data_IF_638815824632
#
_entry.id   IF_638815824632
#
_cell.length_a   1.000
_cell.length_b   1.000
_cell.length_c   1.000
_cell.angle_alpha   90.00
_cell.angle_beta   90.00
_cell.angle_gamma   90.00
#
_symmetry.space_group_name_H-M   'P 1'
#
loop_
_entity.id
_entity.type
_entity.pdbx_description
1 polymer ?
#
# COMPACT_ATOMS: atom_id res chain seq x y z
N UNK A 1 11.29 4.85 20.83
CA UNK A 1 11.77 4.49 19.16
C UNK A 1 12.27 5.16 18.66
N UNK A 2 13.47 5.39 18.33
CA UNK A 2 14.20 6.50 17.53
C UNK A 2 13.86 6.84 16.00
N UNK A 3 13.16 7.91 15.54
CA UNK A 3 12.51 8.84 14.96
C UNK A 3 13.51 9.99 14.27
N UNK A 4 13.47 10.36 13.46
CA UNK A 4 14.21 11.18 12.43
C UNK A 4 13.01 12.21 11.44
N UNK A 5 13.41 13.60 11.60
CA UNK A 5 12.51 14.59 10.88
C UNK A 5 13.28 15.66 10.38
N UNK A 6 12.46 15.76 9.01
CA UNK A 6 13.63 16.24 8.25
C UNK A 6 12.41 17.43 7.29
N UNK A 7 12.87 18.82 7.20
CA UNK A 7 12.05 19.95 7.03
C UNK A 7 12.76 20.60 5.52
N UNK A 8 11.83 21.04 4.89
CA UNK A 8 12.09 22.02 3.32
C UNK A 8 11.40 22.40 3.39
N UNK A 9 11.53 23.18 2.23
CA UNK A 9 10.34 24.14 1.17
C UNK A 9 9.69 23.41 0.60
N UNK A 10 9.57 21.75 -0.17
CA UNK A 10 9.08 20.69 -1.11
C UNK A 10 9.48 19.57 0.13
N UNK A 11 8.10 18.46 -0.79
CA UNK A 11 8.04 17.25 -0.15
C UNK A 11 9.64 16.58 -0.71
N UNK A 12 10.48 16.39 -1.56
CA UNK A 12 11.36 16.42 -2.30
C UNK A 12 12.42 16.81 -0.83
N UNK A 13 12.43 18.07 -1.11
CA UNK A 13 13.89 18.46 -0.12
C UNK A 13 13.71 18.05 1.11
N UNK A 14 12.20 17.89 1.85
CA UNK A 14 11.96 17.26 3.12
C UNK A 14 12.49 16.06 2.98
N UNK A 15 12.61 14.74 2.32
CA UNK A 15 12.56 14.10 2.46
C UNK A 15 14.58 13.58 2.18
N UNK A 16 15.11 14.28 1.41
CA UNK A 16 16.28 14.72 1.58
C UNK A 16 17.21 14.92 2.85
N UNK A 17 16.35 16.42 3.66
CA UNK A 17 16.50 16.55 5.06
C UNK A 17 16.18 15.38 6.31
N UNK A 18 15.50 14.43 5.71
CA UNK A 18 15.09 13.26 7.13
C UNK A 18 15.99 12.33 6.48
N UNK A 19 16.89 12.35 5.47
CA UNK A 19 17.45 11.30 5.18
C UNK A 19 18.87 11.74 5.91
N UNK A 20 19.38 12.80 5.65
CA UNK A 20 20.41 13.73 6.51
C UNK A 20 20.29 13.63 8.08
N UNK A 21 19.21 14.40 8.47
CA UNK A 21 18.70 13.74 9.88
C UNK A 21 18.77 12.50 10.41
N UNK A 22 18.82 11.38 9.66
CA UNK A 22 18.59 9.99 10.09
C UNK A 22 20.23 9.44 10.06
N UNK A 23 21.08 10.01 8.83
CA UNK A 23 22.20 9.26 8.78
C UNK A 23 23.66 10.03 9.25
N UNK A 24 22.89 11.40 10.24
CA UNK A 24 23.70 11.91 10.91
C UNK A 24 23.06 12.63 11.99
N UNK A 25 22.49 11.37 13.12
CA UNK A 25 22.00 11.46 14.51
C UNK A 25 22.16 12.54 15.46
N UNK A 26 23.70 11.42 15.30
CA UNK A 26 24.62 12.53 16.40
C UNK A 26 24.95 13.92 16.26
N UNK A 27 24.82 14.38 15.13
CA UNK A 27 24.70 15.64 14.68
C UNK A 27 23.89 16.58 14.82
N UNK A 28 22.76 15.99 14.20
CA UNK A 28 21.44 16.37 14.13
C UNK A 28 20.10 16.36 15.48
N UNK A 29 20.52 15.71 16.19
CA UNK A 29 20.20 15.44 17.15
C UNK A 29 18.23 14.68 16.68
N UNK A 30 18.55 14.04 15.58
CA UNK A 30 17.27 13.40 14.84
C UNK A 30 16.83 14.91 13.74
N UNK A 31 16.87 15.83 13.52
CA UNK A 31 15.97 16.47 12.76
C UNK A 31 17.40 17.52 12.11
N UNK A 32 16.70 17.62 10.50
CA UNK A 32 17.44 18.63 10.08
C UNK A 32 16.50 19.47 9.32
N UNK A 33 17.32 20.71 8.86
CA UNK A 33 16.05 21.73 8.05
C UNK A 33 16.79 22.09 6.97
N UNK A 34 16.36 22.34 5.66
CA UNK A 34 16.33 22.85 4.82
C UNK A 34 16.10 23.86 4.70
N UNK A 35 16.61 25.48 5.16
CA UNK A 35 15.95 26.44 5.24
C UNK A 35 16.79 27.89 4.03
N UNK A 36 18.00 27.11 3.82
CA UNK A 36 18.89 28.00 3.06
C UNK A 36 19.35 27.31 1.37
N UNK A 37 19.62 28.20 0.56
CA UNK A 37 20.26 27.57 -0.40
C UNK A 37 21.75 26.59 -0.36
N UNK A 38 22.30 27.46 0.60
CA UNK A 38 23.62 26.64 1.07
C UNK A 38 23.27 25.06 1.51
N UNK A 39 22.31 25.12 1.93
CA UNK A 39 22.04 24.11 2.83
C UNK A 39 21.99 23.03 1.71
N UNK A 40 20.58 23.26 0.98
CA UNK A 40 19.85 22.53 -0.26
C UNK A 40 21.00 21.97 -0.88
N UNK A 41 22.27 22.85 -1.59
CA UNK A 41 23.39 22.44 -2.39
C UNK A 41 23.84 21.48 -1.67
N UNK A 42 24.28 21.58 -0.54
CA UNK A 42 25.38 20.87 0.61
C UNK A 42 24.71 19.50 0.43
N UNK A 43 23.15 19.42 0.86
CA UNK A 43 22.69 17.44 1.26
C UNK A 43 22.27 17.15 -0.27
N UNK A 44 22.58 18.01 -1.30
CA UNK A 44 21.71 17.54 -2.73
C UNK A 44 23.33 16.54 -3.20
N UNK A 45 24.52 17.92 -3.19
CA UNK A 45 25.32 17.05 -3.52
C UNK A 45 26.51 15.94 -2.66
N UNK A 46 25.98 15.92 -1.13
CA UNK A 46 25.95 14.64 -0.68
C UNK A 46 24.98 13.57 -0.80
N UNK A 47 24.01 13.63 -1.18
CA UNK A 47 22.99 12.66 -1.13
C UNK A 47 23.21 11.65 -3.31
N UNK A 48 23.50 10.45 -2.82
CA UNK A 48 23.43 9.53 -3.96
C UNK A 48 22.09 9.53 -4.59
N UNK A 49 22.22 9.92 -6.32
CA UNK A 49 21.13 9.62 -6.93
C UNK A 49 20.01 8.54 -6.78
N UNK A 50 20.61 7.35 -6.62
CA UNK A 50 19.97 6.66 -6.05
C UNK A 50 19.09 6.55 -5.07
N UNK A 51 19.56 7.13 -3.60
CA UNK A 51 18.69 7.50 -2.52
C UNK A 51 17.54 8.27 -2.71
N UNK A 52 17.49 9.50 -3.32
CA UNK A 52 16.54 9.92 -4.14
C UNK A 52 15.00 9.27 -4.02
N UNK A 53 14.39 10.10 -3.03
CA UNK A 53 12.88 9.42 -3.17
C UNK A 53 12.06 9.63 -4.72
N UNK A 54 11.64 9.08 -5.24
CA UNK A 54 10.81 9.20 -6.64
C UNK A 54 12.04 8.92 -7.98
N UNK A 55 13.36 8.26 -7.60
CA UNK A 55 14.20 7.33 -8.33
C UNK A 55 14.20 5.79 -8.25
N UNK A 56 13.70 5.69 -8.90
CA UNK A 56 13.92 3.94 -8.93
C UNK A 56 14.46 3.22 -8.77
N UNK A 57 15.12 1.89 -9.12
CA UNK A 57 16.22 1.29 -9.59
C UNK A 57 16.27 1.54 -10.98
N UNK A 58 15.68 1.51 -12.22
CA UNK A 58 15.75 1.99 -13.32
C UNK A 58 15.91 3.25 -13.58
N UNK A 59 15.28 4.06 -12.69
CA UNK A 59 16.10 5.53 -13.24
C UNK A 59 17.52 6.01 -12.91
N UNK A 60 17.90 4.95 -11.30
CA UNK A 60 18.88 5.54 -11.06
C UNK A 60 20.25 4.70 -12.07
N UNK A 61 19.67 3.45 -12.75
CA UNK A 61 20.79 2.97 -14.21
C UNK A 61 20.90 4.23 -15.03
N UNK A 62 19.91 4.46 -15.32
CA UNK A 62 19.82 5.14 -16.37
C UNK A 62 20.33 6.46 -16.64
N UNK A 63 20.45 7.13 -14.94
CA UNK A 63 21.16 8.42 -14.80
C UNK A 63 22.82 8.24 -14.35
N UNK A 64 23.16 7.15 -13.60
CA UNK A 64 24.51 6.53 -13.57
C UNK A 64 25.17 6.04 -14.84
N UNK A 65 24.45 6.24 -16.08
CA UNK A 65 25.09 5.91 -17.52
C UNK A 65 25.37 7.26 -18.25
N UNK A 66 24.42 8.32 -17.80
CA UNK A 66 24.82 9.59 -18.01
C UNK A 66 25.67 10.32 -16.69
N UNK A 67 26.35 9.97 -16.70
CA UNK A 67 27.09 10.59 -14.98
C UNK A 67 26.98 10.77 -13.92
N UNK A 68 25.15 11.13 -13.91
CA UNK A 68 24.48 11.75 -13.00
C UNK A 68 24.74 10.67 -11.73
N UNK A 69 25.44 11.41 -10.38
CA UNK A 69 26.06 10.19 -9.30
C UNK A 69 25.35 10.88 -8.12
N UNK A 70 25.02 12.26 -8.25
CA UNK A 70 24.58 13.03 -7.23
C UNK A 70 22.88 13.37 -7.18
N UNK A 71 21.97 13.79 -6.56
CA UNK A 71 21.15 14.31 -6.57
C UNK A 71 20.54 16.03 -7.07
N UNK A 72 22.09 16.50 -6.36
CA UNK A 72 22.57 18.10 -7.13
C UNK A 72 22.94 18.04 -8.67
N UNK A 73 23.91 16.92 -9.33
CA UNK A 73 23.84 16.60 -10.63
C UNK A 73 22.79 16.36 -11.63
N UNK A 74 21.87 15.63 -10.78
CA UNK A 74 20.15 15.42 -11.14
C UNK A 74 19.44 17.09 -11.60
N UNK A 75 19.67 17.99 -11.03
CA UNK A 75 18.77 19.29 -10.81
C UNK A 75 19.64 20.02 -11.55
N UNK A 76 21.40 19.66 -12.37
CA UNK A 76 21.78 20.46 -13.33
C UNK A 76 21.66 19.62 -14.74
N UNK A 77 20.38 18.88 -14.98
CA UNK A 77 20.42 18.28 -16.33
C UNK A 77 18.95 19.34 -16.84
N UNK A 78 19.13 19.43 -18.22
CA UNK A 78 17.88 20.40 -18.62
C UNK A 78 16.67 19.64 -18.43
N UNK A 79 15.53 20.31 -18.41
CA UNK A 79 14.03 20.00 -18.33
C UNK A 79 13.65 18.97 -19.39
N UNK A 80 13.82 19.97 -20.45
CA UNK A 80 13.33 18.94 -21.66
C UNK A 80 14.18 17.44 -21.45
N UNK A 81 15.29 17.14 -21.42
CA UNK A 81 15.70 15.90 -21.33
C UNK A 81 15.12 15.11 -20.00
N UNK A 82 14.90 15.71 -18.72
CA UNK A 82 14.47 15.01 -17.89
C UNK A 82 13.12 14.34 -18.18
N UNK A 83 12.37 15.51 -18.66
CA UNK A 83 10.67 15.62 -19.17
C UNK A 83 10.66 14.13 -20.24
N UNK A 84 11.91 14.32 -21.12
CA UNK A 84 11.82 12.66 -22.43
C UNK A 84 11.61 11.52 -21.91
N UNK A 85 13.11 11.51 -20.86
CA UNK A 85 13.81 10.49 -19.99
C UNK A 85 12.99 9.70 -19.26
N UNK A 86 12.03 10.72 -18.49
CA UNK A 86 11.77 10.83 -17.00
C UNK A 86 10.11 10.90 -16.62
N UNK A 87 9.40 11.42 -18.15
CA UNK A 87 8.23 12.17 -18.22
C UNK A 87 8.24 13.78 -17.33
N UNK A 88 6.68 14.13 -17.25
CA UNK A 88 6.66 15.44 -16.19
C UNK A 88 6.66 14.63 -14.63
N UNK A 89 6.49 13.22 -14.24
CA UNK A 89 6.96 13.05 -12.92
C UNK A 89 8.43 13.15 -12.41
N UNK A 90 9.37 12.87 -13.10
CA UNK A 90 10.60 13.27 -13.01
C UNK A 90 10.70 14.58 -12.93
N UNK A 91 10.15 15.28 -13.80
CA UNK A 91 10.78 17.29 -14.48
C UNK A 91 10.10 17.69 -12.79
N UNK A 92 8.88 17.32 -12.56
CA UNK A 92 8.18 17.83 -10.98
C UNK A 92 9.29 17.41 -9.68
N UNK A 93 9.74 16.30 -9.76
CA UNK A 93 10.85 15.87 -8.83
C UNK A 93 12.33 16.68 -8.60
N UNK A 94 12.73 16.72 -10.00
CA UNK A 94 13.76 18.06 -10.29
C UNK A 94 13.65 19.48 -9.89
N UNK A 95 12.43 20.08 -10.11
CA UNK A 95 11.46 21.17 -9.78
C UNK A 95 11.85 20.93 -8.43
N UNK A 96 11.20 19.99 -7.51
CA UNK A 96 10.85 19.68 -5.91
C UNK A 96 12.69 20.10 -5.36
N UNK A 97 13.44 19.52 -6.06
CA UNK A 97 14.61 19.32 -5.69
C UNK A 97 15.93 20.98 -5.87
N UNK A 98 15.19 21.28 -6.53
CA UNK A 98 15.45 23.20 -6.68
C UNK A 98 14.72 24.15 -6.25
N UNK A 99 14.10 23.82 -4.86
CA UNK A 99 13.27 24.22 -4.40
C UNK A 99 11.89 24.57 -4.70
N UNK A 100 11.51 25.01 -5.54
CA UNK A 100 10.09 25.03 -6.39
C UNK A 100 9.14 23.75 -5.92
N UNK A 101 7.92 23.91 -5.35
CA UNK A 101 7.06 23.47 -4.01
C UNK A 101 6.44 22.62 -5.82
N UNK A 102 6.16 21.54 -6.58
CA UNK A 102 5.57 21.22 -7.23
C UNK A 102 4.29 19.98 -7.20
N UNK A 103 4.32 19.42 -5.97
CA UNK A 103 3.47 18.37 -5.49
C UNK A 103 2.95 19.09 -4.37
N UNK A 104 1.15 19.53 -4.55
CA UNK A 104 0.93 19.82 -3.76
C UNK A 104 0.27 19.32 -1.91
N UNK A 105 0.12 20.05 -1.50
CA UNK A 105 -0.29 18.80 -0.43
C UNK A 105 -1.73 19.19 -0.18
N UNK A 106 -1.83 17.51 -0.05
CA UNK A 106 -3.34 17.18 -0.73
C UNK A 106 -3.89 17.26 1.45
N UNK A 107 -5.02 18.05 1.28
CA UNK A 107 -5.57 18.46 2.59
C UNK A 107 -6.52 17.27 2.57
N UNK A 108 -7.51 16.44 2.04
CA UNK A 108 -8.00 15.74 1.37
C UNK A 108 -8.06 14.46 0.42
N UNK A 109 -7.70 13.45 1.13
CA UNK A 109 -7.48 12.34 0.38
C UNK A 109 -8.49 11.42 -0.89
N UNK A 110 -7.68 11.79 -2.15
CA UNK A 110 -8.77 11.35 -3.12
C UNK A 110 -8.94 9.69 -2.88
N UNK A 111 -10.49 9.18 -3.47
CA UNK A 111 -10.87 8.11 -3.51
C UNK A 111 -9.93 7.50 -4.37
N UNK A 112 -9.60 6.41 -3.69
CA UNK A 112 -8.60 4.87 -4.12
C UNK A 112 -9.47 4.42 -5.14
N UNK A 113 -8.36 4.38 -6.37
CA UNK A 113 -8.65 3.55 -7.52
C UNK A 113 -8.64 2.49 -7.70
N UNK A 114 -7.86 1.68 -6.41
CA UNK A 114 -7.18 0.44 -6.34
C UNK A 114 -7.18 0.24 -4.79
N UNK A 115 -7.40 -0.77 -4.44
CA UNK A 115 -7.58 -1.31 -3.40
C UNK A 115 -6.74 -2.66 -2.82
N UNK A 116 -5.80 -3.16 -2.21
CA UNK A 116 -4.96 -4.25 -2.15
C UNK A 116 -4.85 -4.58 -0.54
N UNK A 117 -4.90 -5.76 -0.55
CA UNK A 117 -5.06 -6.48 0.91
C UNK A 117 -3.75 -7.67 0.84
N UNK A 118 -2.14 -7.52 0.70
CA UNK A 118 -1.38 -8.35 0.69
C UNK A 118 -0.10 -8.84 1.62
N UNK A 119 -0.27 -9.98 1.74
CA UNK A 119 0.68 -10.40 3.30
C UNK A 119 1.95 -11.37 3.06
N UNK A 120 2.81 -11.08 3.37
CA UNK A 120 4.01 -12.46 3.33
C UNK A 120 3.46 -13.22 4.28
N UNK A 121 3.92 -14.31 4.35
CA UNK A 121 3.81 -15.66 5.01
C UNK A 121 4.44 -15.89 6.31
N UNK A 122 4.34 -15.99 7.60
CA UNK A 122 5.66 -16.30 8.49
C UNK A 122 6.25 -17.43 7.87
N UNK A 123 5.77 -18.43 7.18
CA UNK A 123 6.56 -19.83 7.10
C UNK A 123 5.87 -19.82 5.26
N UNK A 124 6.60 -20.32 4.76
CA UNK A 124 6.96 -21.24 3.38
C UNK A 124 5.39 -21.98 3.58
N UNK A 125 4.14 -22.04 2.47
CA UNK A 125 2.98 -22.48 2.83
C UNK A 125 2.75 -23.75 1.58
N UNK A 126 2.29 -24.30 1.76
CA UNK A 126 2.41 -25.74 0.38
C UNK A 126 0.77 -25.83 -0.24
N UNK A 127 0.35 -25.70 1.04
CA UNK A 127 -1.25 -26.45 1.11
C UNK A 127 -2.12 -25.38 0.30
N UNK A 128 -2.96 -25.91 -0.14
CA UNK A 128 -4.48 -25.08 -0.91
C UNK A 128 -5.38 -24.23 0.27
N UNK A 129 -5.62 -25.43 0.94
CA UNK A 129 -6.40 -25.16 1.83
C UNK A 129 -6.52 -23.69 2.76
N UNK A 130 -4.82 -23.88 3.12
CA UNK A 130 -4.01 -22.72 3.32
C UNK A 130 -3.82 -21.38 3.03
N UNK A 131 -3.86 -21.09 1.48
CA UNK A 131 -3.55 -20.05 0.80
C UNK A 131 -5.12 -19.62 0.82
N UNK A 132 -5.85 -20.37 0.50
CA UNK A 132 -7.42 -20.13 0.10
C UNK A 132 -8.32 -19.72 1.32
N UNK A 133 -7.72 -19.74 2.37
CA UNK A 133 -8.42 -18.96 3.60
C UNK A 133 -8.00 -17.46 3.68
N UNK A 134 -6.52 -17.57 3.69
CA UNK A 134 -5.74 -16.28 3.34
C UNK A 134 -6.24 -15.17 1.94
N UNK A 135 -6.52 -15.83 1.34
CA UNK A 135 -7.21 -14.92 -0.12
C UNK A 135 -8.84 -14.65 0.67
N UNK A 136 -9.24 -15.62 0.94
CA UNK A 136 -10.81 -14.92 1.60
C UNK A 136 -10.93 -14.39 2.24
N UNK A 137 -9.69 -14.28 3.10
CA UNK A 137 -9.35 -13.07 4.43
C UNK A 137 -9.00 -11.66 3.66
N UNK A 138 -8.20 -11.85 2.90
CA UNK A 138 -7.74 -10.54 1.96
C UNK A 138 -8.89 -10.14 0.93
N UNK A 139 -9.52 -10.61 0.61
CA UNK A 139 -10.99 -10.76 -0.18
C UNK A 139 -11.75 -9.86 0.56
N UNK A 140 -11.88 -10.23 2.26
CA UNK A 140 -12.90 -9.57 2.93
C UNK A 140 -12.53 -8.05 3.45
N UNK A 141 -11.39 -8.04 3.23
CA UNK A 141 -10.62 -7.12 3.96
C UNK A 141 -10.74 -5.72 2.92
N UNK A 142 -10.72 -6.09 1.33
CA UNK A 142 -10.57 -5.30 0.57
C UNK A 142 -12.26 -4.75 0.86
N UNK A 143 -12.91 -5.77 0.76
CA UNK A 143 -14.43 -5.91 0.59
C UNK A 143 -14.95 -4.54 1.76
N UNK A 144 -14.19 -4.63 2.92
CA UNK A 144 -14.59 -3.76 4.32
C UNK A 144 -14.01 -2.26 4.16
N UNK A 145 -13.09 -2.20 3.02
CA UNK A 145 -12.42 -0.68 2.57
C UNK A 145 -13.55 -0.22 1.65
N UNK A 146 -13.77 -1.31 0.74
CA UNK A 146 -14.46 -0.63 -0.42
C UNK A 146 -15.94 0.11 0.33
N UNK A 147 -16.45 -0.72 0.96
CA UNK A 147 -17.34 0.08 2.11
C UNK A 147 -17.32 1.42 3.33
N UNK A 148 -16.20 1.48 3.61
CA UNK A 148 -15.74 2.54 4.14
C UNK A 148 -15.68 3.84 2.94
N UNK A 149 -15.10 3.56 1.93
CA UNK A 149 -15.66 4.46 0.74
C UNK A 149 -16.59 4.12 0.75
N UNK A 150 -17.50 3.86 0.13
CA UNK A 150 -18.56 4.17 -0.38
C UNK A 150 -18.51 3.49 -1.48
N UNK A 151 -17.65 2.94 -2.48
CA UNK A 151 -17.84 2.06 -3.61
C UNK A 151 -17.91 0.67 -3.69
N UNK A 152 -18.12 0.39 -4.78
CA UNK A 152 -18.04 -1.23 -5.11
C UNK A 152 -17.29 -1.06 -6.45
N UNK A 153 -17.12 -2.42 -6.57
CA UNK A 153 -15.30 -2.94 -7.63
C UNK A 153 -15.92 -3.74 -9.18
N UNK A 154 -15.26 -3.77 -9.74
CA UNK A 154 -15.65 -4.99 -11.22
C UNK A 154 -14.80 -5.89 -11.15
N UNK A 155 -13.77 -5.71 -10.96
CA UNK A 155 -13.04 -6.54 -11.15
C UNK A 155 -11.85 -6.70 -9.55
N UNK A 156 -11.41 -8.28 -9.47
CA UNK A 156 -10.57 -9.12 -8.83
C UNK A 156 -9.38 -9.18 -9.58
N UNK A 157 -8.74 -8.87 -8.51
CA UNK A 157 -7.18 -9.20 -9.05
C UNK A 157 -6.74 -10.07 -7.76
N UNK A 158 -6.33 -11.56 -8.02
CA UNK A 158 -5.30 -12.47 -6.85
C UNK A 158 -4.34 -12.82 -7.52
N UNK A 159 -3.17 -12.74 -6.55
CA UNK A 159 -2.03 -13.70 -6.83
C UNK A 159 -1.12 -14.21 -5.91
N UNK A 160 -0.29 -15.20 -6.24
CA UNK A 160 0.73 -15.81 -5.57
C UNK A 160 1.91 -15.58 -5.76
N UNK A 161 3.15 -15.93 -5.05
CA UNK A 161 4.27 -16.05 -5.42
C UNK A 161 5.62 -16.46 -4.04
N UNK A 162 6.51 -17.33 -4.51
CA UNK A 162 7.09 -17.75 -4.01
C UNK A 162 8.20 -16.83 -3.23
N UNK A 163 9.21 -17.38 -2.42
CA UNK A 163 10.27 -16.31 -2.19
C UNK A 163 11.39 -15.87 -3.05
N UNK A 164 11.28 -14.92 -3.93
CA UNK A 164 12.44 -14.54 -4.58
C UNK A 164 13.97 -14.59 -3.65
N UNK A 165 14.47 -14.44 -2.80
CA UNK A 165 15.26 -14.47 -1.89
C UNK A 165 15.94 -15.65 -1.55
N UNK A 166 14.90 -17.17 -1.92
CA UNK A 166 15.20 -18.10 -1.84
C UNK A 166 15.97 -18.93 -3.09
N UNK A 167 16.69 -18.62 -4.12
CA UNK A 167 16.51 -19.61 -5.16
C UNK A 167 16.40 -21.12 -5.68
N UNK A 168 16.93 -21.48 -4.66
CA UNK A 168 17.28 -22.49 -4.60
C UNK A 168 16.17 -23.22 -4.32
N UNK A 169 14.72 -22.80 -4.27
CA UNK A 169 13.99 -23.11 -4.30
C UNK A 169 12.66 -22.98 -5.22
N UNK A 170 11.99 -23.91 -6.17
CA UNK A 170 11.08 -23.77 -7.72
C UNK A 170 10.57 -22.63 -6.96
N UNK A 171 11.14 -21.78 -7.73
CA UNK A 171 10.82 -19.70 -8.37
C UNK A 171 9.13 -20.06 -9.07
N UNK A 172 8.17 -19.86 -8.49
CA UNK A 172 6.80 -18.97 -9.08
C UNK A 172 5.85 -18.19 -8.60
N UNK A 173 5.27 -17.54 -9.47
CA UNK A 173 4.44 -16.31 -9.23
C UNK A 173 3.87 -16.08 -10.58
N UNK A 174 2.53 -15.56 -9.90
CA UNK A 174 1.31 -15.71 -10.89
C UNK A 174 0.19 -14.66 -10.51
N UNK A 175 -0.45 -14.73 -11.18
CA UNK A 175 -1.38 -13.78 -11.07
C UNK A 175 -2.80 -13.57 -11.59
N UNK A 176 -4.32 -13.27 -11.62
CA UNK A 176 -5.21 -13.34 -12.27
C UNK A 176 -5.97 -12.20 -11.99
N UNK A 177 -6.58 -11.69 -13.07
CA UNK A 177 -7.62 -10.83 -12.97
C UNK A 177 -9.04 -11.49 -13.23
N UNK A 178 -9.94 -11.80 -12.32
CA UNK A 178 -11.06 -11.90 -12.44
C UNK A 178 -12.21 -10.62 -12.78
N UNK A 179 -12.90 -10.18 -14.02
CA UNK A 179 -13.72 -9.35 -13.81
C UNK A 179 -15.20 -10.46 -13.42
N UNK A 180 -16.05 -9.18 -12.34
CA UNK A 180 -17.47 -9.53 -12.25
C UNK A 180 -18.37 -9.06 -13.51
N UNK A 181 -19.69 -9.96 -13.34
CA UNK A 181 -20.73 -9.04 -14.26
C UNK A 181 -21.41 -8.02 -13.68
N UNK A 182 -21.60 -7.55 -12.99
CA UNK A 182 -21.74 -6.05 -11.93
C UNK A 182 -21.01 -6.03 -10.68
N UNK A 183 -20.57 -4.61 -10.73
CA UNK A 183 -19.99 -4.19 -9.28
C UNK A 183 -20.54 -4.91 -7.92
N UNK A 184 -20.05 -5.16 -7.39
CA UNK A 184 -19.94 -5.43 -5.98
C UNK A 184 -19.13 -4.56 -5.09
N UNK A 185 -20.14 -5.05 -3.58
CA UNK A 185 -18.68 -4.21 -2.15
C UNK A 185 -18.89 -5.48 -1.14
N UNK A 186 -20.04 -6.72 -1.47
CA UNK A 186 -19.94 -7.52 -1.05
C UNK A 186 -18.79 -8.95 -0.76
N UNK A 187 -18.22 -8.83 0.85
CA UNK A 187 -17.44 -9.75 0.90
C UNK A 187 -17.79 -11.43 0.73
N UNK A 188 -19.50 -11.79 0.60
CA UNK A 188 -19.36 -12.96 -0.05
C UNK A 188 -18.77 -13.07 -1.42
N UNK A 189 -19.33 -11.81 -2.26
CA UNK A 189 -19.88 -11.79 -4.02
C UNK A 189 -17.88 -12.01 -4.02
N UNK A 190 -16.87 -10.84 -3.35
CA UNK A 190 -15.45 -10.86 -3.70
C UNK A 190 -14.81 -11.82 -3.39
N UNK A 191 -15.23 -12.53 -1.87
CA UNK A 191 -14.10 -13.23 -1.84
C UNK A 191 -14.44 -14.57 -2.70
N UNK A 192 -15.96 -15.14 -3.20
CA UNK A 192 -16.00 -16.24 -4.46
C UNK A 192 -15.60 -15.80 -5.90
N UNK A 193 -14.78 -14.70 -6.46
CA UNK A 193 -14.45 -14.64 -7.39
C UNK A 193 -13.04 -14.23 -6.64
N UNK A 194 -12.00 -14.16 -5.96
CA UNK A 194 -11.36 -14.06 -5.70
C UNK A 194 -10.61 -15.70 -5.31
N UNK A 195 -11.41 -16.21 -5.01
CA UNK A 195 -11.19 -18.07 -5.01
C UNK A 195 -11.16 -18.78 -6.46
N UNK A 196 -12.01 -18.21 -7.35
CA UNK A 196 -12.06 -18.56 -8.38
C UNK A 196 -11.02 -18.17 -9.32
N UNK A 197 -10.17 -17.44 -8.91
CA UNK A 197 -8.74 -16.79 -9.53
C UNK A 197 -7.85 -17.51 -9.17
N UNK A 198 -7.44 -18.00 -7.56
CA UNK A 198 -6.80 -18.37 -7.21
C UNK A 198 -6.95 -19.97 -7.58
N UNK A 199 -8.02 -20.63 -7.54
CA UNK A 199 -7.94 -22.08 -8.15
C UNK A 199 -7.18 -22.33 -9.70
N UNK A 200 -6.99 -21.31 -10.47
CA UNK A 200 -6.65 -21.42 -11.98
C UNK A 200 -5.20 -20.49 -11.70
N UNK A 201 -4.71 -20.20 -10.61
CA UNK A 201 -3.42 -19.56 -10.14
C UNK A 201 -2.75 -20.80 -9.79
N UNK A 202 -3.67 -21.60 -9.10
CA UNK A 202 -2.66 -22.32 -7.65
C UNK A 202 -1.42 -23.20 -8.24
N UNK A 203 -0.93 -23.48 -8.18
CA UNK A 203 -0.34 -24.79 -7.94
C UNK A 203 0.15 -25.92 -7.34
N UNK A 204 0.33 -27.23 -7.40
CA UNK A 204 0.59 -27.92 -6.09
C UNK A 204 2.27 -28.11 -6.42
N UNK A 205 2.83 -28.53 -5.67
CA UNK A 205 4.43 -28.23 -5.10
C UNK A 205 5.52 -27.16 -4.95
N UNK A 206 4.67 -25.96 -4.66
CA UNK A 206 5.19 -24.72 -4.84
C UNK A 206 5.59 -24.55 -3.22
N UNK A 207 6.22 -24.15 -2.72
CA UNK A 207 6.74 -22.99 -1.49
C UNK A 207 6.07 -21.86 -1.39
N UNK A 208 4.70 -21.25 -1.45
CA UNK A 208 3.93 -19.92 -1.43
C UNK A 208 4.85 -19.19 -0.28
N UNK A 209 5.05 -17.72 -0.37
CA UNK A 209 5.98 -16.85 0.44
C UNK A 209 4.85 -15.80 0.52
N UNK A 210 4.41 -15.38 -0.75
CA UNK A 210 3.56 -14.37 -0.54
C UNK A 210 2.43 -14.59 -1.60
N UNK A 211 1.05 -14.07 -0.57
CA UNK A 211 0.02 -14.13 -1.14
C UNK A 211 -0.99 -12.25 -1.32
N UNK A 212 -1.74 -11.82 -2.12
CA UNK A 212 -2.72 -10.74 -1.74
C UNK A 212 -3.99 -10.81 -3.05
N UNK A 213 -4.97 -9.63 -2.41
CA UNK A 213 -6.09 -9.75 -3.41
C UNK A 213 -5.84 -8.03 -3.64
N UNK A 214 -6.13 -7.53 -4.64
CA UNK A 214 -6.48 -6.36 -5.22
C UNK A 214 -8.08 -6.31 -6.00
N UNK A 215 -8.80 -5.34 -4.92
CA UNK A 215 -10.14 -4.44 -6.29
C UNK A 215 -9.88 -3.39 -7.07
N UNK A 216 -10.44 -3.81 -8.15
CA UNK A 216 -9.98 -2.62 -9.34
C UNK A 216 -11.80 -2.31 -9.68
N UNK A 217 -11.79 -1.45 -10.92
CA UNK A 217 -12.68 -0.64 -11.42
C UNK A 217 -13.54 -0.54 -10.14
N UNK A 218 -13.00 0.71 -9.26
CA UNK A 218 -13.92 1.26 -8.39
C UNK A 218 -14.77 1.87 -8.93
N UNK A 219 -15.70 1.98 -8.80
CA UNK A 219 -17.16 3.06 -9.07
C UNK A 219 -17.77 3.17 -7.70
N UNK A 220 -18.77 4.83 -7.33
CA UNK A 220 -19.08 5.24 -6.89
C UNK A 220 -20.31 3.98 -6.18
N UNK A 221 -20.95 3.95 -4.73
CA UNK A 221 -22.16 2.81 -4.79
C UNK A 221 -23.18 3.56 -5.73
N UNK A 222 -23.23 4.85 -5.73
CA UNK A 222 -24.54 5.42 -5.97
C UNK A 222 -25.06 5.51 -7.68
N UNK A 223 -23.61 5.13 -8.41
CA UNK A 223 -23.18 5.78 -9.67
C UNK A 223 -22.93 3.98 -10.36
N UNK A 224 -23.76 2.91 -9.99
CA UNK A 224 -23.51 1.60 -10.16
C UNK A 224 -24.50 1.66 -11.40
N UNK A 225 -24.44 0.68 -13.00
CA UNK A 225 -24.91 1.00 -13.97
C UNK A 225 -26.10 -0.54 -13.55
N UNK A 226 -27.31 -0.50 -12.97
CA UNK A 226 -27.91 -1.87 -12.89
C UNK A 226 -27.69 -2.31 -14.09
N UNK A 227 -27.80 -3.99 -14.21
CA UNK A 227 -27.74 -4.76 -15.44
C UNK A 227 -29.70 -5.57 -15.27
N UNK A 228 -29.62 -5.60 -16.36
CA UNK A 228 -31.28 -6.04 -16.78
C UNK A 228 -31.35 -7.80 -16.33
N UNK A 229 -30.41 -8.65 -16.20
CA UNK A 229 -30.28 -9.81 -16.06
C UNK A 229 -29.28 -10.33 -15.14
N UNK A 230 -28.13 -9.55 -14.60
CA UNK A 230 -27.12 -9.95 -13.82
C UNK A 230 -27.37 -8.75 -12.37
N UNK A 231 -27.48 -9.44 -11.26
CA UNK A 231 -27.89 -8.61 -10.52
C UNK A 231 -27.19 -9.24 -9.21
N UNK A 232 -26.31 -8.13 -8.32
CA UNK A 232 -26.19 -9.25 -6.92
C UNK A 232 -27.55 -8.73 -5.83
N UNK A 233 -27.40 -10.50 -5.48
CA UNK A 233 -28.58 -10.34 -4.29
C UNK A 233 -29.09 -8.79 -3.62
N UNK A 234 -30.11 -8.30 -3.54
CA UNK A 234 -30.37 -7.13 -2.69
C UNK A 234 -30.30 -7.75 -1.20
N UNK A 235 -30.47 -8.58 -0.45
CA UNK A 235 -29.97 -8.75 0.95
C UNK A 235 -28.59 -8.75 1.27
N UNK A 236 -27.47 -9.02 0.25
CA UNK A 236 -26.30 -8.59 0.21
C UNK A 236 -25.81 -7.43 1.36
N UNK A 237 -26.90 -6.26 0.80
CA UNK A 237 -26.07 -4.61 1.45
C UNK A 237 -26.82 -4.64 2.99
N UNK A 238 -27.73 -5.32 3.19
CA UNK A 238 -28.17 -4.97 4.38
C UNK A 238 -27.40 -6.09 5.46
N UNK A 239 -26.76 -7.37 5.26
CA UNK A 239 -26.30 -8.50 5.32
C UNK A 239 -24.41 -7.76 5.82
N UNK A 240 -24.29 -7.08 4.78
CA UNK A 240 -22.88 -6.97 4.89
C UNK A 240 -22.99 -5.30 5.72
N UNK A 241 -24.01 -4.38 6.02
CA UNK A 241 -24.03 -3.18 6.93
C UNK A 241 -24.14 -3.87 8.45
N UNK A 242 -25.00 -5.45 8.25
CA UNK A 242 -25.14 -5.69 9.70
C UNK A 242 -23.47 -6.10 10.30
N UNK A 243 -23.04 -6.72 9.73
CA UNK A 243 -21.63 -7.68 9.59
C UNK A 243 -20.83 -6.28 10.27
N UNK A 244 -20.77 -5.16 9.28
CA UNK A 244 -20.08 -4.10 9.72
C UNK A 244 -20.31 -3.39 11.21
N UNK A 245 -22.04 -3.35 11.35
CA UNK A 245 -21.78 -3.04 12.76
C UNK A 245 -21.76 -3.30 13.92
N UNK A 246 -21.39 -4.94 13.85
CA UNK A 246 -21.12 -6.36 14.78
C UNK A 246 -19.68 -5.71 14.73
N UNK A 247 -18.89 -5.69 13.73
CA UNK A 247 -17.37 -5.68 14.08
C UNK A 247 -16.71 -4.20 14.38
N UNK A 248 -18.01 -2.94 14.58
CA UNK A 248 -17.83 -1.92 15.04
C UNK A 248 -17.58 -1.68 16.92
N UNK A 249 -18.65 -2.93 17.10
CA UNK A 249 -19.51 -2.78 18.40
C UNK A 249 -18.61 -3.67 19.11
N UNK A 250 -17.86 -5.34 18.14
CA UNK A 250 -17.30 -6.08 19.72
C UNK A 250 -16.00 -5.80 18.70
N UNK A 251 -16.10 -5.53 17.83
CA UNK A 251 -14.04 -5.62 17.08
C UNK A 251 -13.98 -6.25 15.93
N UNK A 252 -12.97 -6.42 15.16
CA UNK A 252 -12.79 -7.21 14.07
C UNK A 252 -12.92 -8.45 14.16
N UNK A 253 -12.99 -9.23 13.27
CA UNK A 253 -13.06 -10.64 12.95
C UNK A 253 -13.69 -11.31 14.16
N UNK A 254 -15.30 -10.49 14.79
CA UNK A 254 -16.19 -11.77 15.58
C UNK A 254 -16.85 -12.32 14.90
N UNK A 255 -17.18 -12.04 13.21
CA UNK A 255 -17.83 -12.43 12.02
C UNK A 255 -16.73 -12.65 11.00
N UNK A 256 -17.01 -14.28 10.51
CA UNK A 256 -16.21 -14.30 9.59
C UNK A 256 -16.99 -15.51 8.59
N UNK A 257 -16.64 -15.55 7.11
CA UNK A 257 -17.01 -16.29 6.21
C UNK A 257 -16.71 -17.76 6.55
N UNK A 258 -17.21 -18.69 6.13
CA UNK A 258 -17.02 -20.37 6.25
C UNK A 258 -15.52 -20.62 5.80
N UNK A 259 -14.89 -19.71 4.48
CA UNK A 259 -13.72 -20.01 3.80
C UNK A 259 -12.96 -19.26 4.49
N UNK A 260 -13.07 -18.37 5.53
CA UNK A 260 -11.96 -17.57 6.20
C UNK A 260 -11.18 -18.02 7.81
N UNK A 261 -10.33 -18.08 7.89
CA UNK A 261 -9.51 -18.82 8.92
C UNK A 261 -9.96 -18.22 10.18
N UNK A 262 -11.12 -19.35 10.37
CA UNK A 262 -12.25 -19.41 11.89
C UNK A 262 -11.21 -19.52 13.15
N UNK A 263 -9.89 -19.94 13.17
CA UNK A 263 -9.24 -20.27 13.99
C UNK A 263 -8.43 -18.81 15.03
N UNK A 264 -8.49 -18.13 13.93
CA UNK A 264 -7.43 -16.50 13.72
C UNK A 264 -5.86 -17.40 13.94
N UNK A 265 -5.38 -18.67 13.20
CA UNK A 265 -3.92 -19.45 13.57
C UNK A 265 -3.09 -18.11 12.68
N UNK A 266 -3.11 -17.00 11.62
CA UNK A 266 -2.70 -16.48 11.05
C UNK A 266 -2.15 -15.05 11.65
N UNK A 267 -1.93 -14.78 12.92
CA UNK A 267 -1.49 -13.69 13.37
C UNK A 267 -0.28 -12.87 12.85
N UNK A 268 -0.68 -11.67 12.63
CA UNK A 268 0.58 -10.36 12.26
C UNK A 268 1.59 -10.89 13.84
N UNK A 269 2.90 -10.76 13.65
CA UNK A 269 4.47 -11.47 14.69
C UNK A 269 3.88 -9.90 15.77
N UNK A 270 3.27 -9.94 16.45
CA UNK A 270 3.17 -8.45 17.03
C UNK A 270 3.93 -8.55 18.23
N UNK A 271 5.49 -8.74 18.65
CA UNK A 271 5.82 -9.38 19.62
C UNK A 271 6.47 -8.14 20.44
N UNK A 272 6.93 -7.21 19.88
CA UNK A 272 7.37 -5.81 20.14
C UNK A 272 6.40 -4.76 19.70
N UNK A 273 5.43 -4.55 20.36
CA UNK A 273 4.47 -3.48 20.38
C UNK A 273 4.55 -2.11 21.03
N UNK A 274 4.83 -0.93 20.99
CA UNK A 274 5.17 0.08 21.63
C UNK A 274 3.67 -0.13 23.05
N UNK A 275 4.40 0.62 24.31
CA UNK A 275 2.98 0.42 25.02
C UNK A 275 2.54 2.09 24.30
N UNK A 276 0.88 1.18 24.51
CA UNK A 276 -0.08 2.39 23.72
C UNK A 276 -0.08 3.36 24.92
N UNK A 277 0.72 4.38 25.53
CA UNK A 277 0.51 5.54 26.63
C UNK A 277 -0.91 6.11 25.88
N UNK A 278 -1.32 6.27 24.89
CA UNK A 278 -1.80 6.80 24.64
C UNK A 278 -3.65 6.58 24.69
N UNK A 279 -4.04 5.58 25.37
CA UNK A 279 -5.34 5.16 25.89
C UNK A 279 -4.93 5.26 27.29
N UNK A 280 -4.15 5.18 27.88
CA UNK A 280 -4.65 6.82 29.53
C UNK A 280 -4.16 7.90 29.58
N UNK A 281 -4.19 8.38 28.08
CA UNK A 281 -4.20 10.20 28.08
C UNK A 281 -5.83 10.56 28.05
N UNK A 282 -6.42 9.03 27.32
CA UNK A 282 -7.99 9.92 27.08
C UNK A 282 -8.78 8.78 28.23
N UNK A 283 -7.99 9.36 29.45
CA UNK A 283 -9.30 8.75 30.72
C UNK A 283 -10.62 9.47 30.54
N UNK A 284 -11.53 8.32 30.42
CA UNK A 284 -13.05 8.32 30.32
C UNK A 284 -13.65 9.43 31.03
N UNK A 285 -13.48 10.86 30.30
CA UNK A 285 -14.50 12.11 30.56
C UNK A 285 -16.35 11.35 31.80
N UNK A 286 -15.84 9.96 31.50
CA UNK A 286 -17.02 9.64 32.41
C UNK A 286 -16.86 9.23 34.01
N UNK A 287 -16.98 10.31 34.60
CA UNK A 287 -17.61 10.80 35.79
C UNK A 287 -18.29 11.62 36.13
N UNK A 288 -19.81 11.38 35.23
CA UNK A 288 -21.16 11.22 34.84
C UNK A 288 -21.34 10.97 36.46
N UNK A 289 -21.75 12.06 37.38
CA UNK A 289 -21.90 12.09 38.89
C UNK A 289 -23.47 11.33 39.19
#
# INVERSE_FOLDING_TARGET
MPVSIGLGPSKGLAKVANRVAKKFADRTKGVYVIDSEEKRIKALKWLPIADVWGIGRQHARRLALNEVKTAYDFTQLSDDWVRKQMSVVGLRLKKDLEGTATIPMEMIASPKKAIATTRSFEALITSYEEVRERISTYATLCAEKLRKQGSSCHAVYVFVRSNPFMPDLPQYRNGMLVTMPFASQSSLTISKYALKGLERIFKDGIQYKKAGVMVTGIVPKNAQQLTLFDGEDSRHDALMQRIDQLHRKYGPHKIKLANQDLSRTFKMKQAHLSPVSYTHLTLPTSYAV
#
